data_IF_337569694746
#
_entry.id   IF_337569694746
#
_cell.length_a   1.000
_cell.length_b   1.000
_cell.length_c   1.000
_cell.angle_alpha   90.00
_cell.angle_beta   90.00
_cell.angle_gamma   90.00
#
_symmetry.space_group_name_H-M   'P 1'
#
loop_
_entity.id
_entity.type
_entity.pdbx_description
1 polymer ?
#
# COMPACT_ATOMS: atom_id res chain seq x y z
N UNK A 1 -21.00 7.14 6.07
CA UNK A 1 -19.87 5.84 6.47
C UNK A 1 -18.46 6.68 5.19
N UNK A 2 -17.74 7.20 6.06
CA UNK A 2 -16.86 7.54 5.18
C UNK A 2 -15.38 6.42 4.98
N UNK A 3 -15.17 6.50 3.71
CA UNK A 3 -14.48 5.69 3.48
C UNK A 3 -13.22 5.87 3.17
N UNK A 4 -12.53 5.35 4.05
CA UNK A 4 -10.67 6.13 4.45
C UNK A 4 -9.80 4.85 3.55
N UNK A 5 -9.52 5.44 2.82
CA UNK A 5 -7.85 4.89 2.10
C UNK A 5 -6.45 4.58 2.48
N UNK A 6 -6.00 4.04 2.96
CA UNK A 6 -4.81 3.89 3.61
C UNK A 6 -3.89 3.61 2.51
N UNK A 7 -2.49 3.73 2.43
CA UNK A 7 -1.17 3.52 1.95
C UNK A 7 0.11 2.90 2.86
N UNK A 8 0.59 1.95 2.34
CA UNK A 8 0.98 0.69 3.23
C UNK A 8 2.38 0.04 2.31
N UNK A 9 3.79 -0.34 2.93
CA UNK A 9 4.59 -0.94 2.13
C UNK A 9 4.03 -2.10 2.62
N UNK A 10 4.09 -3.00 1.47
CA UNK A 10 4.06 -4.51 1.83
C UNK A 10 4.95 -5.53 1.44
N UNK A 11 5.36 -6.83 2.75
CA UNK A 11 6.18 -8.48 2.30
C UNK A 11 5.63 -8.89 0.96
N UNK A 12 4.38 -8.85 0.53
CA UNK A 12 3.64 -9.44 -0.81
C UNK A 12 4.08 -8.27 -1.54
N UNK A 13 4.67 -8.64 -2.84
CA UNK A 13 4.55 -8.67 -4.61
C UNK A 13 3.34 -8.44 -4.95
N UNK A 14 2.16 -9.72 -4.47
CA UNK A 14 0.98 -10.05 -5.76
C UNK A 14 0.02 -10.02 -4.90
N UNK A 15 -1.00 -9.56 -5.25
CA UNK A 15 -2.66 -9.22 -4.68
C UNK A 15 -3.84 -9.93 -5.67
N UNK A 16 -4.42 -10.67 -5.41
CA UNK A 16 -5.46 -11.22 -5.70
C UNK A 16 -7.24 -10.30 -5.78
N UNK A 17 -7.15 -9.12 -4.82
CA UNK A 17 -7.83 -8.03 -4.73
C UNK A 17 -8.68 -8.30 -3.18
N UNK A 18 -9.51 -8.79 -3.23
CA UNK A 18 -10.44 -9.53 -2.18
C UNK A 18 -9.57 -9.99 -1.17
N UNK A 19 -9.80 -10.10 0.16
CA UNK A 19 -9.95 -10.77 1.52
C UNK A 19 -8.11 -11.32 1.29
N UNK A 20 -7.52 -10.79 0.39
CA UNK A 20 -5.93 -10.43 0.61
C UNK A 20 -5.29 -10.09 2.18
N UNK A 21 -4.38 -10.71 2.70
CA UNK A 21 -4.00 -9.87 3.81
C UNK A 21 -2.74 -9.04 3.38
N UNK A 22 -2.44 -7.45 3.88
CA UNK A 22 -0.67 -7.81 3.25
C UNK A 22 0.33 -7.90 3.86
N UNK A 23 0.22 -8.91 4.65
CA UNK A 23 1.16 -9.73 5.69
C UNK A 23 1.87 -8.70 6.08
N UNK A 24 2.92 -8.35 6.41
CA UNK A 24 3.60 -7.18 7.43
C UNK A 24 3.79 -6.03 6.72
N UNK A 25 3.60 -4.93 6.99
CA UNK A 25 3.46 -3.56 6.18
C UNK A 25 3.76 -2.36 7.55
N UNK A 26 4.42 -1.04 6.57
CA UNK A 26 4.74 -0.27 7.29
C UNK A 26 3.14 0.51 7.12
N UNK A 27 3.02 1.60 7.73
CA UNK A 27 1.70 2.20 7.79
C UNK A 27 2.20 3.45 7.99
N UNK A 28 1.85 4.33 7.20
CA UNK A 28 2.19 5.38 6.09
C UNK A 28 1.35 6.80 6.41
N UNK A 29 0.04 6.40 6.41
CA UNK A 29 -1.36 7.29 6.99
C UNK A 29 -2.64 7.44 5.84
N UNK A 30 -3.67 8.00 6.46
CA UNK A 30 -4.49 7.77 5.47
C UNK A 30 -4.20 9.06 3.81
N UNK A 31 -4.99 8.02 3.05
CA UNK A 31 -5.18 8.98 1.88
C UNK A 31 -6.37 9.90 1.78
N UNK A 32 -6.44 11.35 1.97
CA UNK A 32 -7.85 11.91 1.77
C UNK A 32 -8.36 11.47 0.34
N UNK A 33 -9.75 10.97 0.63
CA UNK A 33 -10.16 10.64 -0.36
C UNK A 33 -11.54 11.58 -0.91
N UNK A 34 -10.96 12.47 -1.71
CA UNK A 34 -11.86 13.61 -2.02
C UNK A 34 -11.60 13.96 -3.71
N UNK A 35 -10.82 13.13 -4.51
CA UNK A 35 -10.80 12.82 -6.20
C UNK A 35 -9.20 13.92 -6.38
N UNK A 36 -8.91 13.60 -7.18
CA UNK A 36 -7.42 14.18 -8.05
C UNK A 36 -6.08 13.70 -7.80
N UNK A 37 -5.22 14.04 -8.26
CA UNK A 37 -3.71 13.59 -8.18
C UNK A 37 -2.93 13.59 -6.95
N UNK A 38 -2.51 12.87 -5.54
CA UNK A 38 -1.90 12.69 -4.60
C UNK A 38 -0.55 12.58 -4.81
N UNK A 39 -0.04 13.40 -4.13
CA UNK A 39 1.81 13.00 -4.03
C UNK A 39 1.70 12.71 -2.87
N UNK A 40 2.90 11.92 -2.32
CA UNK A 40 2.89 11.81 -1.11
C UNK A 40 4.55 10.77 -0.83
N UNK A 41 5.57 11.74 -0.14
CA UNK A 41 6.93 11.66 -0.20
C UNK A 41 6.83 10.17 1.26
N UNK A 42 7.27 9.54 1.24
CA UNK A 42 7.88 8.26 1.78
C UNK A 42 9.29 8.61 2.19
N UNK A 43 9.63 8.39 4.00
CA UNK A 43 10.83 8.16 3.95
C UNK A 43 11.23 6.77 4.34
N UNK A 44 11.69 6.00 3.48
CA UNK A 44 12.18 4.99 3.10
C UNK A 44 13.34 4.29 3.01
N UNK A 45 13.74 3.24 3.73
CA UNK A 45 15.52 2.90 2.97
C UNK A 45 15.42 2.10 1.78
N UNK A 46 16.75 2.09 1.85
CA UNK A 46 17.29 1.12 0.63
C UNK A 46 16.72 -0.51 1.25
N UNK A 47 16.93 -0.55 2.78
CA UNK A 47 16.85 -2.26 3.15
C UNK A 47 15.41 -2.15 2.82
N UNK A 48 14.08 -1.33 3.52
CA UNK A 48 13.00 -1.15 3.25
C UNK A 48 12.61 -1.59 1.92
N UNK A 49 12.92 -1.46 0.97
CA UNK A 49 12.51 -1.55 -0.64
C UNK A 49 13.16 -3.36 -1.03
N UNK A 50 14.52 -3.27 -0.17
CA UNK A 50 14.91 -5.12 -0.50
C UNK A 50 13.72 -5.60 0.47
N UNK A 51 13.13 -5.47 1.55
CA UNK A 51 12.81 -6.26 2.06
C UNK A 51 10.96 -6.29 2.16
N UNK A 52 10.49 -5.40 1.50
CA UNK A 52 9.04 -4.79 0.70
C UNK A 52 8.80 -5.13 -0.77
N UNK A 53 8.20 -5.95 -1.16
CA UNK A 53 7.72 -6.32 -2.38
C UNK A 53 6.88 -5.08 -3.11
N UNK A 54 6.22 -4.44 -2.41
CA UNK A 54 4.77 -4.06 -3.05
C UNK A 54 4.54 -2.50 -1.86
N UNK A 55 4.18 -1.25 -3.23
CA UNK A 55 3.27 -0.67 -2.41
C UNK A 55 1.58 -0.57 -2.48
N UNK A 56 0.61 -0.73 -1.83
CA UNK A 56 -0.44 -0.80 -1.68
C UNK A 56 -1.57 0.50 -1.31
N UNK A 57 -2.33 0.07 -2.03
CA UNK A 57 -3.78 1.70 -1.19
C UNK A 57 -4.84 0.40 -0.53
N UNK A 58 -4.94 0.57 0.80
CA UNK A 58 -6.23 -0.63 1.35
C UNK A 58 -7.12 -0.12 1.85
N UNK A 59 -8.61 -0.51 2.04
CA UNK A 59 -9.79 0.05 2.31
C UNK A 59 -9.81 -0.69 3.45
N UNK A 60 -9.13 -0.35 4.27
CA UNK A 60 -9.51 -0.85 6.09
C UNK A 60 -10.97 -1.44 6.24
N UNK A 61 -12.38 -1.23 6.37
CA UNK A 61 -13.17 -0.96 6.69
C UNK A 61 -13.65 -2.33 5.84
N UNK A 62 -13.37 -2.49 5.18
CA UNK A 62 -13.78 -3.78 4.30
C UNK A 62 -12.77 -4.97 3.39
N UNK A 63 -11.25 -4.74 3.84
CA UNK A 63 -10.23 -5.46 4.12
C UNK A 63 -9.95 -5.86 2.40
N UNK A 64 -10.13 -4.95 1.59
CA UNK A 64 -10.20 -4.73 0.25
C UNK A 64 -8.79 -4.09 -0.53
N UNK A 65 -7.53 -4.81 -0.49
CA UNK A 65 -6.78 -4.29 -1.40
C UNK A 65 -7.58 -3.13 -2.67
N UNK A 66 -7.33 -1.73 -2.69
CA UNK A 66 -7.85 -0.80 -3.64
C UNK A 66 -7.06 -1.19 -5.33
N UNK A 67 -5.58 -1.16 -4.74
CA UNK A 67 -4.37 -1.14 -6.13
C UNK A 67 -3.53 -1.29 -5.51
N UNK A 68 -2.44 -2.16 -5.90
CA UNK A 68 -1.04 -2.13 -5.55
C UNK A 68 0.30 -1.73 -6.77
N UNK A 69 1.13 -1.37 -6.58
CA UNK A 69 2.33 -1.95 -7.81
C UNK A 69 3.30 -2.14 -6.80
N UNK A 70 3.95 -3.24 -7.61
CA UNK A 70 4.95 -4.21 -7.30
C UNK A 70 6.28 -3.31 -7.24
N UNK A 71 7.00 -3.63 -6.41
CA UNK A 71 8.33 -3.08 -6.55
C UNK A 71 9.46 -4.11 -6.58
N UNK A 72 9.31 -4.59 -8.23
CA UNK A 72 10.36 -5.08 -8.82
C UNK A 72 11.78 -4.49 -9.05
N UNK A 73 12.27 -5.65 -8.20
CA UNK A 73 13.92 -4.92 -7.78
C UNK A 73 14.41 -4.27 -9.06
N UNK A 74 14.61 -2.95 -8.56
CA UNK A 74 15.16 -2.01 -9.76
C UNK A 74 16.54 -2.95 -9.88
N UNK A 75 16.87 -3.87 -11.25
CA UNK A 75 18.18 -4.37 -11.44
C UNK A 75 19.36 -3.57 -11.57
#
# INVERSE_FOLDING_TARGET
>A
MEVNFFFYLSEKSTFSGTQDEPGNYIDFGRLPAQSGTFITIMNITIEDIKKYGSVLIWCEPFKVVFTYASLEHVK
#
